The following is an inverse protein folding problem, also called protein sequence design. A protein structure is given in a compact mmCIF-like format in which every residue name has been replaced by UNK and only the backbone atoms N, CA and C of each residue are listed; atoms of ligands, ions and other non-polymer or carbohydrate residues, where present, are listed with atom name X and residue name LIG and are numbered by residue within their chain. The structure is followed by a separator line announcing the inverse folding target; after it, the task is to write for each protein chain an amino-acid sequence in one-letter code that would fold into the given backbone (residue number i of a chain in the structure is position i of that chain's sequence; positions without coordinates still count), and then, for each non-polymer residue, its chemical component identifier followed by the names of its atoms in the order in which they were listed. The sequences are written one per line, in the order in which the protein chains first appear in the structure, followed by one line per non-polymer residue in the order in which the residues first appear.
data_IF_836498530820
#
_entry.id   IF_836498530820
#
_cell.length_a   1.000
_cell.length_b   1.000
_cell.length_c   1.000
_cell.angle_alpha   90.00
_cell.angle_beta   90.00
_cell.angle_gamma   90.00
#
_symmetry.space_group_name_H-M   'P 1'
#
loop_
_entity.id
_entity.type
_entity.pdbx_description
1 polymer ?
#
# COMPACT_ATOMS: atom_id res chain seq x y z
N UNK A 1 -25.33 22.55 15.55
CA UNK A 1 -23.97 22.05 15.83
C UNK A 1 -23.03 21.70 14.34
N UNK A 2 -22.08 21.28 14.55
CA UNK A 2 -20.93 21.24 13.11
C UNK A 2 -21.45 19.51 13.27
N UNK A 3 -21.13 19.10 11.35
CA UNK A 3 -21.04 17.95 10.97
C UNK A 3 -19.87 17.62 10.96
N UNK A 4 -19.19 16.34 11.76
CA UNK A 4 -18.26 15.78 11.92
C UNK A 4 -18.08 14.60 10.91
N UNK A 5 -18.79 14.27 10.03
CA UNK A 5 -19.04 13.29 9.27
C UNK A 5 -19.52 13.70 7.61
N UNK A 6 -18.63 14.98 7.24
CA UNK A 6 -19.04 15.37 5.49
C UNK A 6 -18.31 14.74 5.01
N UNK A 7 -18.50 14.01 3.71
CA UNK A 7 -17.63 13.39 2.73
C UNK A 7 -16.46 14.33 2.47
N UNK A 8 -15.85 14.28 2.14
CA UNK A 8 -14.86 14.83 1.13
C UNK A 8 -15.39 15.18 -0.53
N UNK A 9 -15.75 16.18 -0.50
CA UNK A 9 -16.17 16.80 -1.64
C UNK A 9 -14.84 17.39 -3.12
N UNK A 10 -14.50 17.02 -4.30
CA UNK A 10 -14.04 18.32 -5.22
C UNK A 10 -12.47 18.06 -4.63
N UNK A 11 -11.68 16.82 -3.40
CA UNK A 11 -10.49 16.77 -3.55
C UNK A 11 -10.08 15.80 -3.50
N UNK A 12 -8.82 15.72 -4.05
CA UNK A 12 -8.37 14.94 -4.34
C UNK A 12 -8.70 14.03 -5.85
N UNK A 13 -7.74 12.77 -6.29
CA UNK A 13 -7.89 11.93 -7.56
C UNK A 13 -7.50 10.37 -7.00
N UNK A 14 -8.79 9.85 -7.15
CA UNK A 14 -8.67 8.01 -6.67
C UNK A 14 -8.12 7.77 -8.22
N UNK A 15 -6.85 7.28 -8.48
CA UNK A 15 -6.26 6.65 -9.54
C UNK A 15 -5.17 5.05 -9.11
N UNK A 16 -5.15 4.33 -10.11
CA UNK A 16 -4.32 3.67 -9.85
C UNK A 16 -3.21 3.48 -9.39
N UNK A 17 -2.43 4.86 -9.80
CA UNK A 17 -0.71 5.10 -8.79
C UNK A 17 -1.03 5.20 -7.52
N UNK A 18 -1.88 6.24 -7.09
CA UNK A 18 -1.83 6.64 -6.07
C UNK A 18 -2.06 5.42 -4.71
N UNK A 19 -2.71 4.08 -5.23
CA UNK A 19 -2.97 2.63 -4.92
C UNK A 19 -1.31 1.60 -5.05
N UNK A 20 -0.72 2.45 -6.08
CA UNK A 20 1.13 2.12 -5.94
C UNK A 20 1.40 2.52 -5.18
N UNK A 21 1.90 3.94 -5.12
CA UNK A 21 2.17 4.86 -4.24
C UNK A 21 2.14 4.48 -3.00
N UNK A 22 0.97 4.01 -2.39
CA UNK A 22 0.84 3.80 -0.92
C UNK A 22 1.13 2.12 -0.36
N UNK A 23 1.14 1.27 -1.66
CA UNK A 23 1.88 -0.43 -1.31
C UNK A 23 3.41 0.06 -1.36
N UNK A 24 4.16 1.06 -2.68
CA UNK A 24 5.33 1.17 -2.10
C UNK A 24 5.55 2.06 -0.75
N UNK A 25 5.17 2.54 0.20
CA UNK A 25 5.20 3.49 1.34
C UNK A 25 4.76 2.44 2.51
N UNK A 26 4.05 1.56 2.25
CA UNK A 26 3.32 -0.03 3.34
C UNK A 26 4.94 -0.60 2.97
N UNK A 27 5.20 -1.02 2.29
CA UNK A 27 6.46 -2.24 1.79
C UNK A 27 7.41 -1.20 2.59
N UNK A 28 7.84 -0.02 2.52
CA UNK A 28 9.34 0.76 2.43
C UNK A 28 9.38 1.30 4.31
N UNK A 29 7.91 1.33 4.75
CA UNK A 29 8.29 1.09 6.01
C UNK A 29 7.75 0.26 7.19
N UNK A 30 7.18 -0.53 6.44
CA UNK A 30 7.43 -2.36 7.18
C UNK A 30 8.93 -2.41 6.99
N UNK A 31 9.77 -2.40 6.05
CA UNK A 31 11.13 -2.63 6.09
C UNK A 31 11.84 -1.98 6.89
N UNK A 32 11.95 -0.55 7.03
CA UNK A 32 12.24 0.08 8.17
C UNK A 32 11.98 -0.45 9.23
N UNK A 33 10.72 -0.67 9.84
CA UNK A 33 10.35 -1.17 11.21
C UNK A 33 10.98 -2.74 11.45
N UNK A 34 10.95 -3.37 10.37
CA UNK A 34 11.99 -4.97 10.94
C UNK A 34 12.98 -4.38 11.16
N UNK A 35 13.64 -3.36 10.80
CA UNK A 35 15.52 -2.99 10.74
C UNK A 35 15.41 -2.06 11.84
N UNK A 36 14.23 -2.13 12.91
CA UNK A 36 13.89 -1.05 14.05
C UNK A 36 13.94 0.19 14.09
N UNK A 37 13.66 0.35 13.18
CA UNK A 37 13.11 1.88 12.53
C UNK A 37 11.59 2.24 12.77
N UNK A 38 11.18 2.65 14.09
CA UNK A 38 9.80 3.16 13.64
C UNK A 38 9.28 4.10 13.16
N UNK A 39 10.04 5.31 12.91
CA UNK A 39 9.97 5.98 12.40
C UNK A 39 11.25 6.40 10.58
N UNK A 40 10.50 6.81 9.59
CA UNK A 40 11.13 6.49 8.54
C UNK A 40 11.11 7.55 7.67
N UNK A 41 12.59 8.27 6.97
CA UNK A 41 12.31 9.32 6.25
C UNK A 41 12.12 8.82 4.79
N UNK A 42 10.62 8.58 4.27
CA UNK A 42 10.37 8.51 2.69
C UNK A 42 9.67 9.71 1.88
N UNK A 43 10.35 9.78 0.55
CA UNK A 43 10.02 10.47 -0.41
C UNK A 43 9.82 11.93 0.18
N UNK A 44 10.71 12.27 1.04
CA UNK A 44 10.73 13.49 2.00
C UNK A 44 9.78 13.74 3.14
N UNK A 45 9.07 13.31 3.95
CA UNK A 45 8.21 12.74 4.70
C UNK A 45 8.78 11.64 5.77
N UNK A 46 8.50 12.45 7.18
CA UNK A 46 9.14 11.29 8.25
C UNK A 46 8.16 10.67 8.46
N UNK A 47 7.89 9.43 8.11
CA UNK A 47 6.88 8.54 8.50
C UNK A 47 6.62 7.46 9.22
N UNK A 48 5.34 7.78 9.67
CA UNK A 48 5.37 6.30 11.12
C UNK A 48 4.07 5.69 10.85
N UNK A 49 3.71 4.92 12.36
CA UNK A 49 2.78 3.56 12.18
C UNK A 49 1.13 4.01 11.54
N UNK A 50 0.93 5.50 11.72
CA UNK A 50 -0.11 5.89 11.40
C UNK A 50 -0.41 6.23 9.17
N UNK A 51 0.61 6.68 9.17
CA UNK A 51 0.93 6.48 7.41
C UNK A 51 0.73 5.24 6.99
N UNK A 52 1.13 4.15 7.26
CA UNK A 52 1.11 2.78 6.92
C UNK A 52 -0.49 1.76 7.20
N UNK A 53 -0.67 2.50 8.87
CA UNK A 53 -2.29 2.39 8.77
C UNK A 53 -3.28 3.01 8.10
N UNK A 54 -3.53 3.60 7.89
CA UNK A 54 -4.57 5.04 6.54
C UNK A 54 -4.11 3.95 5.23
N UNK A 55 -3.01 3.85 5.12
CA UNK A 55 -2.64 3.22 3.45
C UNK A 55 -3.31 2.10 3.67
N UNK A 56 -3.26 0.84 4.18
CA UNK A 56 -3.71 -0.47 4.27
C UNK A 56 -4.88 -0.26 4.19
N UNK A 57 -5.35 0.70 5.44
CA UNK A 57 -7.16 0.70 5.41
C UNK A 57 -8.04 1.42 4.05
N UNK A 58 -7.07 2.62 3.27
CA UNK A 58 -7.30 2.57 2.21
C UNK A 58 -7.35 1.66 1.20
N UNK A 59 -6.54 1.13 0.79
CA UNK A 59 -6.30 -0.21 -0.17
C UNK A 59 -7.57 -1.21 0.05
N UNK A 60 -7.57 -1.60 2.06
CA UNK A 60 -8.88 -2.66 2.01
C UNK A 60 -10.36 -2.11 1.39
N UNK A 61 -10.35 -0.78 1.78
CA UNK A 61 -12.30 -0.06 2.00
C UNK A 61 -12.17 -0.01 0.44
N UNK A 62 -10.54 0.29 -0.73
CA UNK A 62 -11.09 0.31 -1.82
C UNK A 62 -11.39 -1.13 -2.57
N UNK A 63 -10.88 -2.32 -2.24
CA UNK A 63 -10.84 -3.63 -2.51
C UNK A 63 -12.32 -4.17 -2.30
N UNK A 64 -12.93 -4.17 -0.72
CA UNK A 64 -13.96 -4.39 -0.12
C UNK A 64 -15.02 -3.64 -1.23
N UNK A 65 -15.43 -2.53 -1.62
CA UNK A 65 -16.40 -1.68 -2.22
C UNK A 65 -16.08 -1.84 -3.60
N UNK A 66 -15.28 -2.59 -4.10
CA UNK A 66 -14.67 -2.84 -5.80
C UNK A 66 -14.89 -1.50 -6.34
N UNK A 67 -14.18 -0.69 -5.33
CA UNK A 67 -13.58 1.18 -6.13
C UNK A 67 -12.82 0.65 -7.67
N UNK A 68 -13.64 1.46 -8.82
CA UNK A 68 -12.53 1.82 -10.00
C UNK A 68 -12.05 2.57 -10.04
N UNK A 69 -11.08 2.69 -10.77
CA UNK A 69 -10.30 3.67 -10.68
C UNK A 69 -9.27 4.22 -12.24
N UNK A 70 -9.23 5.02 -12.58
CA UNK A 70 -8.18 5.31 -14.37
C UNK A 70 -6.84 5.02 -13.51
N UNK A 71 -6.35 4.34 -14.63
CA UNK A 71 -4.86 4.05 -14.81
C UNK A 71 -4.30 4.80 -15.66
N UNK A 72 -2.86 4.72 -15.99
CA UNK A 72 -1.76 5.70 -16.24
C UNK A 72 -2.44 6.37 -18.31
N UNK A 73 -3.21 5.45 -18.31
CA UNK A 73 -3.89 5.43 -19.72
C UNK A 73 -5.33 6.01 -19.70
N UNK A 74 -5.71 5.98 -18.37
CA UNK A 74 -7.19 6.03 -18.27
C UNK A 74 -7.94 5.27 -18.43
N UNK A 75 -7.70 3.73 -18.59
CA UNK A 75 -8.54 2.86 -18.13
C UNK A 75 -8.79 2.60 -16.93
N UNK A 76 -10.02 2.49 -16.73
CA UNK A 76 -10.56 2.01 -15.52
C UNK A 76 -10.23 0.89 -15.33
N UNK A 77 -9.76 0.99 -13.51
CA UNK A 77 -9.24 -0.61 -13.35
C UNK A 77 -10.13 -0.71 -12.01
N UNK A 78 -10.52 -2.08 -11.51
CA UNK A 78 -11.63 -2.30 -10.30
C UNK A 78 -10.43 -2.70 -9.24
N UNK A 79 -10.51 -2.39 -7.95
CA UNK A 79 -9.61 -3.00 -7.36
C UNK A 79 -10.44 -4.70 -6.54
N UNK A 80 -9.36 -5.41 -6.76
CA UNK A 80 -9.96 -7.02 -6.13
C UNK A 80 -8.45 -7.37 -5.49
N UNK A 81 -9.13 -8.53 -4.84
CA UNK A 81 -7.63 -8.88 -3.92
C UNK A 81 -6.13 -9.23 -5.10
N UNK A 82 -6.77 -9.92 -5.98
CA UNK A 82 -5.62 -10.01 -7.16
C UNK A 82 -4.71 -9.27 -7.72
N UNK A 83 -5.63 -8.10 -7.95
CA UNK A 83 -5.02 -7.14 -7.99
C UNK A 83 -3.99 -6.42 -7.09
N UNK A 84 -4.58 -6.27 -5.93
CA UNK A 84 -3.69 -6.01 -4.91
C UNK A 84 -2.64 -6.66 -5.09
N UNK A 85 -2.53 -8.24 -4.92
CA UNK A 85 -1.28 -8.76 -4.74
C UNK A 85 -0.27 -8.56 -5.62
N UNK A 86 -1.08 -9.08 -7.07
CA UNK A 86 0.14 -8.21 -8.47
C UNK A 86 0.36 -6.66 -8.05
N UNK A 87 0.21 -5.93 -7.74
CA UNK A 87 0.69 -4.41 -7.54
C UNK A 87 1.51 -4.44 -6.37
N UNK A 88 1.36 -5.36 -5.28
CA UNK A 88 2.47 -5.66 -4.49
C UNK A 88 3.43 -6.31 -4.49
N UNK A 89 3.66 -7.06 -5.37
CA UNK A 89 4.72 -7.47 -6.35
C UNK A 89 5.21 -7.21 -7.39
N UNK A 90 4.66 -6.00 -8.16
CA UNK A 90 5.19 -5.33 -8.77
C UNK A 90 6.15 -4.31 -7.97
N UNK A 91 5.58 -3.21 -7.28
CA UNK A 91 6.29 -2.49 -6.48
C UNK A 91 7.19 -3.21 -5.50
N UNK A 92 7.20 -4.03 -5.04
CA UNK A 92 8.73 -4.76 -4.88
C UNK A 92 9.32 -4.69 -5.36
N UNK A 93 9.29 -5.49 -6.96
CA UNK A 93 9.96 -5.67 -8.23
C UNK A 93 11.03 -4.27 -8.74
N UNK A 94 10.54 -3.16 -8.05
CA UNK A 94 10.33 -2.01 -8.64
C UNK A 94 11.53 -1.36 -7.55
N UNK A 95 11.34 -1.44 -6.29
CA UNK A 95 11.81 -1.36 -5.05
C UNK A 95 13.24 -2.04 -4.95
N UNK A 96 13.35 -3.04 -5.11
CA UNK A 96 14.28 -3.79 -5.94
C UNK A 96 15.48 -3.44 -6.66
N UNK A 97 14.74 -3.02 -7.75
CA UNK A 97 15.36 -2.34 -9.08
C UNK A 97 16.07 -1.40 -8.80
N UNK A 98 15.50 -0.22 -7.73
CA UNK A 98 15.79 0.81 -7.25
C UNK A 98 16.92 0.64 -6.26
N UNK A 99 16.86 -0.66 -5.32
CA UNK A 99 18.10 -0.64 -4.58
C UNK A 99 19.10 -1.08 -4.69
N UNK A 100 19.32 -2.26 -6.37
CA UNK A 100 20.26 -3.06 -6.98
C UNK A 100 21.52 -1.84 -6.85
N UNK A 101 21.48 -0.60 -6.70
CA UNK A 101 23.14 -0.17 -6.40
C UNK A 101 23.65 0.25 -5.40
N UNK A 102 22.85 -0.74 -4.15
CA UNK A 102 23.93 -1.08 -3.22
C UNK A 102 23.12 -2.48 -2.54
N UNK A 103 24.53 -3.56 -2.99
CA UNK A 103 24.27 -4.82 -2.90
C UNK A 103 24.48 -5.82 -1.47
N UNK A 104 23.52 -5.71 -1.34
CA UNK A 104 23.09 -6.27 0.08
C UNK A 104 22.21 -7.58 0.07
N UNK A 105 22.12 -7.96 0.14
CA UNK A 105 20.99 -9.91 0.10
C UNK A 105 20.23 -9.76 1.56
N UNK A 106 20.58 -9.10 2.63
CA UNK A 106 20.07 -8.88 3.77
C UNK A 106 18.86 -8.07 3.44
N UNK A 107 19.01 -7.33 3.16
CA UNK A 107 18.14 -6.09 2.07
C UNK A 107 16.91 -6.61 1.40
N UNK A 108 17.15 -7.34 0.45
CA UNK A 108 16.16 -8.44 -0.27
C UNK A 108 15.17 -8.64 0.10
N UNK A 109 16.00 -9.54 1.74
CA UNK A 109 15.14 -11.01 2.31
C UNK A 109 14.10 -9.72 3.31
N UNK A 110 14.39 -8.63 3.78
CA UNK A 110 13.79 -7.93 4.73
C UNK A 110 12.45 -6.91 3.73
N UNK A 111 12.81 -6.59 2.18
CA UNK A 111 11.72 -6.17 1.84
C UNK A 111 10.63 -7.03 1.32
N UNK A 112 11.20 -8.17 1.22
CA UNK A 112 10.25 -9.75 0.85
C UNK A 112 9.43 -9.58 1.89
N UNK A 113 10.05 -10.04 3.16
CA UNK A 113 9.00 -9.98 4.43
C UNK A 113 8.16 -8.69 4.47
N UNK A 114 8.53 -7.96 4.54
CA UNK A 114 7.98 -6.37 4.77
C UNK A 114 6.86 -6.09 3.77
N UNK A 115 6.88 -6.93 2.44
CA UNK A 115 5.97 -7.13 1.02
C UNK A 115 4.79 -7.88 1.82
N UNK A 116 5.02 -8.91 2.55
CA UNK A 116 4.41 -10.27 3.01
C UNK A 116 3.50 -9.49 4.01
N UNK A 117 4.04 -9.00 4.89
CA UNK A 117 3.46 -8.03 5.90
C UNK A 117 2.55 -7.03 5.52
N UNK A 118 2.86 -6.49 4.95
CA UNK A 118 1.93 -5.54 4.30
C UNK A 118 0.56 -5.58 3.40
N UNK A 119 1.26 -6.59 2.44
CA UNK A 119 -0.21 -7.48 1.95
C UNK A 119 -1.26 -8.12 3.09
N UNK A 120 -0.56 -8.84 4.30
CA UNK A 120 -1.29 -9.88 4.75
C UNK A 120 -2.19 -9.13 5.73
N UNK A 121 -1.51 -7.69 5.98
CA UNK A 121 -2.39 -7.08 6.94
C UNK A 121 -3.36 -6.29 6.23
N UNK A 122 -3.39 -5.96 4.73
CA UNK A 122 -4.30 -5.38 3.89
C UNK A 122 -5.54 -6.43 3.68
N UNK A 123 -5.53 -8.07 3.37
CA UNK A 123 -6.00 -8.87 2.96
C UNK A 123 -6.46 -9.76 4.31
N UNK A 124 -6.19 -10.10 5.75
CA UNK A 124 -6.54 -9.88 6.96
C UNK A 124 -7.40 -9.21 7.51
N UNK A 125 -7.77 -7.53 7.10
CA UNK A 125 -8.50 -6.25 6.68
C UNK A 125 -10.22 -6.90 6.45
N UNK A 126 -9.64 -7.56 5.08
CA UNK A 126 -10.91 -8.17 4.21
C UNK A 126 -11.48 -9.54 4.82
N UNK A 127 -10.58 -10.63 5.06
CA UNK A 127 -11.01 -11.91 5.61
C UNK A 127 -11.82 -11.01 6.89
N UNK A 128 -11.45 -10.43 7.66
CA UNK A 128 -12.44 -9.90 8.94
C UNK A 128 -13.90 -9.06 8.36
N UNK A 129 -13.76 -8.67 7.33
CA UNK A 129 -15.19 -7.99 6.25
C UNK A 129 -16.03 -9.38 5.96
N UNK A 130 -15.63 -10.49 6.08
CA UNK A 130 -16.41 -11.68 5.49
C UNK A 130 -15.60 -11.61 3.77
N UNK A 131 -14.66 -10.86 3.22
CA UNK A 131 -14.69 -11.22 1.76
C UNK A 131 -13.76 -12.34 1.90
N UNK A 132 -13.82 -13.46 0.68
CA UNK A 132 -12.70 -14.98 0.23
C UNK A 132 -12.24 -14.50 -0.43
N UNK A 133 -10.66 -14.68 -0.18
CA UNK A 133 -9.72 -14.53 0.06
C UNK A 133 -9.19 -15.69 -0.75
N UNK A 134 -8.73 -15.89 -1.81
CA UNK A 134 -8.13 -17.41 -2.73
C UNK A 134 -6.82 -18.00 -2.01
#
# INVERSE_FOLDING_TARGET
HKDLRPSPEGVGKRTLQGTRDAIRTVIRYRNGVLNGKGASLLDGYMEDLATDRIYRYMIAQRTLHRVSVPDANGREVTHTPELVTQLFDEELDRLRRESSTDGDRAAAETYRKARDQGEGMVLGVLEAQGVQIR
#
